data_IF_158210186426
#
_entry.id   IF_158210186426
#
_cell.length_a   1.000
_cell.length_b   1.000
_cell.length_c   1.000
_cell.angle_alpha   90.00
_cell.angle_beta   90.00
_cell.angle_gamma   90.00
#
_symmetry.space_group_name_H-M   'P 1'
#
loop_
_entity.id
_entity.type
_entity.pdbx_description
1 polymer ?
#
# COMPACT_ATOMS: atom_id res chain seq x y z
N UNK A 1 42.91 35.86 20.94
CA UNK A 1 42.56 34.83 21.73
C UNK A 1 40.92 34.49 21.76
N UNK A 2 39.90 35.97 21.98
CA UNK A 2 38.48 36.05 22.50
C UNK A 2 38.32 35.98 20.65
N UNK A 3 39.14 36.29 20.24
CA UNK A 3 37.98 36.51 18.14
C UNK A 3 38.15 35.13 17.75
N UNK A 4 39.04 34.15 18.18
CA UNK A 4 39.40 32.98 17.46
C UNK A 4 38.22 32.16 18.00
N UNK A 5 37.74 32.06 19.57
CA UNK A 5 36.71 31.89 20.09
C UNK A 5 35.22 31.81 19.39
N UNK A 6 34.82 33.26 18.90
CA UNK A 6 34.03 33.65 18.59
C UNK A 6 33.69 33.30 17.15
N UNK A 7 34.70 33.40 16.22
CA UNK A 7 34.83 32.78 15.09
C UNK A 7 34.49 31.11 14.82
N UNK A 8 34.96 30.63 15.85
CA UNK A 8 34.84 28.93 15.65
C UNK A 8 33.42 28.79 16.47
N UNK A 9 32.77 29.23 17.15
CA UNK A 9 31.11 29.02 17.87
C UNK A 9 30.18 29.49 16.76
N UNK A 10 30.58 31.01 15.68
CA UNK A 10 30.02 30.89 14.39
C UNK A 10 29.93 29.87 13.44
N UNK A 11 30.83 29.15 13.15
CA UNK A 11 31.15 28.24 12.30
C UNK A 11 30.28 27.01 12.78
N UNK A 12 30.70 26.44 13.91
CA UNK A 12 29.84 25.35 14.29
C UNK A 12 28.44 26.24 14.07
N UNK A 13 27.92 27.46 14.35
CA UNK A 13 26.35 27.30 14.41
C UNK A 13 25.68 27.13 12.93
N UNK A 14 26.32 27.59 12.13
CA UNK A 14 26.49 27.79 10.62
C UNK A 14 26.56 26.28 10.02
N UNK A 15 27.32 25.35 11.00
CA UNK A 15 27.16 23.65 10.17
C UNK A 15 25.99 23.10 10.84
N UNK A 16 25.64 23.84 12.09
CA UNK A 16 24.24 23.08 12.39
C UNK A 16 23.20 23.43 11.99
N UNK A 17 22.98 24.68 11.29
CA UNK A 17 22.03 25.37 10.83
C UNK A 17 21.53 24.66 8.98
N UNK A 18 22.83 23.82 8.72
CA UNK A 18 22.50 23.13 7.42
C UNK A 18 22.59 21.44 7.48
N UNK A 19 22.38 21.14 8.49
CA UNK A 19 21.63 19.79 8.48
C UNK A 19 20.92 19.86 7.52
N UNK A 20 20.36 19.22 6.61
CA UNK A 20 19.29 18.79 5.66
C UNK A 20 18.55 17.25 6.23
N UNK A 21 18.19 16.75 7.08
CA UNK A 21 17.28 15.48 6.99
C UNK A 21 16.18 15.67 5.59
N UNK A 22 16.72 14.49 5.05
CA UNK A 22 15.83 13.85 4.46
C UNK A 22 14.44 13.50 4.86
N UNK A 23 13.86 14.05 4.81
CA UNK A 23 12.30 13.28 4.73
C UNK A 23 11.55 12.48 3.61
N UNK A 24 11.08 11.20 4.10
CA UNK A 24 10.63 10.26 2.75
C UNK A 24 9.12 10.93 3.24
N UNK A 25 8.23 10.84 2.31
CA UNK A 25 6.63 10.87 2.35
C UNK A 25 6.31 10.08 1.46
N UNK A 26 6.95 9.21 0.92
CA UNK A 26 6.74 7.69 0.67
C UNK A 26 5.68 6.91 1.32
N UNK A 27 4.83 6.22 0.12
CA UNK A 27 4.21 5.22 1.28
C UNK A 27 5.05 3.69 1.87
N UNK A 28 4.39 3.37 2.69
CA UNK A 28 5.01 2.39 3.31
C UNK A 28 4.10 1.05 3.06
N UNK A 29 4.81 -0.15 2.44
CA UNK A 29 4.25 -1.60 1.81
C UNK A 29 4.95 -2.58 2.40
N UNK A 30 3.81 -2.94 3.18
CA UNK A 30 4.38 -4.32 4.18
C UNK A 30 3.78 -5.85 3.55
N UNK A 31 4.50 -6.35 2.63
CA UNK A 31 3.97 -7.86 2.24
C UNK A 31 3.67 -9.00 3.08
N UNK A 32 4.51 -8.67 4.04
CA UNK A 32 4.71 -9.78 4.85
C UNK A 32 3.58 -10.33 5.55
N UNK A 33 2.36 -9.48 5.96
CA UNK A 33 1.12 -9.72 6.68
C UNK A 33 0.25 -10.87 5.38
N UNK A 34 -0.26 -11.38 6.52
CA UNK A 34 -0.76 -13.21 6.27
C UNK A 34 -2.31 -12.75 5.65
N UNK A 35 -2.92 -13.47 4.86
CA UNK A 35 -4.59 -12.73 4.04
C UNK A 35 -5.20 -12.55 5.84
N UNK A 36 -5.19 -13.07 7.11
CA UNK A 36 -5.82 -13.12 7.99
C UNK A 36 -5.86 -11.98 9.23
N UNK A 37 -4.70 -12.17 8.85
CA UNK A 37 -3.95 -10.71 9.59
C UNK A 37 -4.16 -9.45 8.76
N UNK A 38 -4.15 -8.96 8.00
CA UNK A 38 -5.20 -8.08 6.85
C UNK A 38 -6.33 -7.86 6.70
N UNK A 39 -7.35 -8.88 7.37
CA UNK A 39 -8.76 -8.85 7.41
C UNK A 39 -8.96 -8.85 9.07
N UNK A 40 -8.50 -9.27 10.03
CA UNK A 40 -8.70 -9.34 11.35
C UNK A 40 -7.97 -8.14 11.76
N UNK A 41 -7.09 -7.42 11.63
CA UNK A 41 -6.27 -6.43 12.24
C UNK A 41 -6.46 -5.22 11.65
N UNK A 42 -6.63 -4.80 9.92
CA UNK A 42 -6.58 -4.01 9.49
C UNK A 42 -7.67 -3.36 8.93
N UNK A 43 -8.55 -4.36 8.19
CA UNK A 43 -9.97 -4.12 7.68
C UNK A 43 -11.49 -4.33 8.26
N UNK A 44 -11.17 -5.12 9.56
CA UNK A 44 -12.54 -5.16 10.13
C UNK A 44 -12.58 -3.97 11.41
N UNK A 45 -13.56 -3.52 11.85
CA UNK A 45 -14.09 -2.90 13.04
C UNK A 45 -14.59 -3.47 14.12
N UNK A 46 -14.41 -3.13 15.31
CA UNK A 46 -15.21 -4.13 16.32
C UNK A 46 -17.00 -3.92 15.76
N UNK A 47 -17.68 -5.17 16.80
CA UNK A 47 -18.46 -6.26 16.33
C UNK A 47 -18.67 -6.46 14.96
N UNK A 48 -17.32 -7.23 14.66
CA UNK A 48 -17.81 -8.00 13.07
C UNK A 48 -16.39 -9.15 13.60
N UNK A 49 -16.63 -10.44 13.70
CA UNK A 49 -16.34 -11.42 13.44
C UNK A 49 -15.72 -12.03 11.81
N UNK A 50 -14.94 -12.67 12.13
CA UNK A 50 -14.47 -13.12 10.46
C UNK A 50 -13.78 -14.62 10.40
N UNK A 51 -14.23 -15.51 9.26
CA UNK A 51 -13.91 -16.83 9.60
C UNK A 51 -13.53 -17.04 7.45
N UNK A 52 -12.75 -18.17 7.69
CA UNK A 52 -12.19 -19.10 5.90
C UNK A 52 -11.79 -17.49 5.43
N UNK A 53 -10.70 -16.81 5.85
CA UNK A 53 -10.18 -16.12 5.26
C UNK A 53 -8.56 -16.05 4.49
N UNK A 54 -9.07 -16.15 3.15
CA UNK A 54 -8.68 -17.00 1.66
C UNK A 54 -7.85 -15.94 1.06
N UNK A 55 -6.67 -15.87 -0.09
CA UNK A 55 -6.36 -14.97 -0.48
C UNK A 55 -5.47 -15.90 -1.78
N UNK A 56 -6.23 -15.85 -2.89
CA UNK A 56 -6.18 -16.32 -3.97
C UNK A 56 -5.02 -15.15 -4.90
N UNK A 57 -3.83 -15.30 -5.07
CA UNK A 57 -3.20 -15.12 -5.91
C UNK A 57 -1.45 -14.85 -5.50
N UNK A 58 -0.28 -14.14 -5.85
CA UNK A 58 1.09 -14.23 -5.49
C UNK A 58 1.17 -13.58 -3.59
N UNK A 59 1.90 -13.68 -3.08
CA UNK A 59 2.17 -13.34 -1.79
C UNK A 59 2.29 -11.92 -2.31
N UNK A 60 3.32 -11.60 -2.92
CA UNK A 60 3.44 -9.90 -3.18
C UNK A 60 2.53 -9.02 -3.91
N UNK A 61 1.33 -9.32 -3.77
CA UNK A 61 0.19 -9.03 -4.56
C UNK A 61 -0.84 -8.16 -3.61
N UNK A 62 -0.82 -8.81 -2.12
CA UNK A 62 -1.07 -7.95 -1.09
C UNK A 62 -0.11 -7.85 -0.38
N UNK A 63 -0.89 -6.54 0.68
CA UNK A 63 0.08 -5.84 1.39
C UNK A 63 -0.67 -4.87 2.62
N UNK A 64 -0.07 -4.87 3.83
CA UNK A 64 -0.83 -3.79 4.73
C UNK A 64 0.41 -2.19 3.94
N UNK A 65 -0.48 -1.16 3.52
CA UNK A 65 -0.01 -0.09 3.53
C UNK A 65 -0.26 0.62 5.13
N UNK A 66 0.68 1.58 5.20
CA UNK A 66 0.82 2.61 5.88
C UNK A 66 1.13 4.04 5.81
N UNK A 67 1.12 5.55 6.00
CA UNK A 67 1.76 6.20 6.28
C UNK A 67 1.56 7.77 5.94
N UNK A 68 1.82 8.76 5.67
CA UNK A 68 1.25 9.89 5.11
C UNK A 68 1.11 9.94 3.74
N UNK A 69 -0.39 9.69 3.21
CA UNK A 69 -0.94 9.06 1.92
C UNK A 69 -1.82 10.55 1.36
N UNK A 70 -1.71 11.04 0.22
CA UNK A 70 -2.50 11.57 -0.30
C UNK A 70 -3.69 11.09 -1.12
N UNK A 71 -4.02 9.82 -0.69
CA UNK A 71 -5.07 8.35 -0.54
C UNK A 71 -6.03 8.58 -0.61
N UNK A 72 -6.49 9.51 0.73
CA UNK A 72 -7.51 9.50 1.18
C UNK A 72 -7.27 8.45 2.72
N UNK A 73 -6.80 7.74 2.75
CA UNK A 73 -6.54 6.94 4.15
C UNK A 73 -5.40 7.13 4.68
N UNK A 74 -4.71 6.52 6.51
CA UNK A 74 -3.69 6.96 6.50
C UNK A 74 -2.87 5.67 6.25
N UNK A 75 -3.76 4.39 6.22
CA UNK A 75 -3.38 2.85 6.02
C UNK A 75 -4.55 2.21 5.77
N UNK A 76 -4.24 1.15 5.32
CA UNK A 76 -5.19 0.09 4.72
C UNK A 76 -4.81 -1.19 4.29
N UNK A 77 -5.31 -2.00 3.74
CA UNK A 77 -4.84 -3.13 2.70
C UNK A 77 -4.99 -2.39 1.42
N UNK A 78 -3.34 -2.73 0.91
CA UNK A 78 -3.40 -2.79 -0.73
C UNK A 78 -3.39 -3.97 -1.79
N UNK A 79 -4.23 -4.14 -2.39
CA UNK A 79 -4.43 -5.36 -3.84
C UNK A 79 -4.07 -5.09 -5.21
N UNK A 80 -2.98 -5.82 -5.66
CA UNK A 80 -2.45 -5.02 -6.67
C UNK A 80 -2.13 -6.19 -7.95
N UNK A 81 -2.44 -5.85 -9.20
CA UNK A 81 -2.15 -7.08 -10.53
C UNK A 81 -0.52 -6.91 -10.64
N UNK A 82 0.42 -6.74 -9.95
CA UNK A 82 1.27 -6.80 -9.94
C UNK A 82 2.04 -7.09 -8.40
N UNK A 83 3.26 -6.90 -8.20
CA UNK A 83 3.82 -6.61 -6.61
C UNK A 83 3.78 -5.24 -6.10
N UNK A 84 2.74 -5.14 -4.84
CA UNK A 84 2.66 -3.83 -4.11
C UNK A 84 3.34 -3.22 -3.79
N UNK A 85 4.98 -3.67 -3.73
CA UNK A 85 6.06 -2.81 -3.63
C UNK A 85 6.13 -2.13 -4.69
N UNK A 86 5.63 -2.17 -5.68
CA UNK A 86 5.73 -0.41 -7.24
C UNK A 86 5.00 0.18 -6.56
N UNK A 87 4.29 0.07 -5.33
CA UNK A 87 3.00 1.60 -4.68
C UNK A 87 3.97 2.62 -4.21
N UNK A 88 5.30 2.00 -3.55
CA UNK A 88 6.06 2.72 -3.16
C UNK A 88 6.30 3.91 -3.54
N UNK A 89 6.42 3.93 -4.92
CA UNK A 89 7.15 5.18 -5.70
C UNK A 89 8.45 5.43 -5.60
N UNK A 90 9.03 6.31 -6.20
CA UNK A 90 8.16 7.55 -7.13
C UNK A 90 7.78 7.08 -8.42
N UNK A 91 6.76 6.89 -8.69
CA UNK A 91 6.13 6.67 -10.43
C UNK A 91 7.09 7.29 -11.35
N UNK A 92 8.25 6.97 -11.57
CA UNK A 92 9.24 7.21 -12.39
C UNK A 92 9.60 6.81 -13.61
N UNK A 93 8.79 5.68 -14.14
CA UNK A 93 9.03 4.85 -15.18
C UNK A 93 7.88 4.19 -15.54
N UNK A 94 7.14 4.54 -16.92
CA UNK A 94 5.80 3.93 -17.07
C UNK A 94 5.91 2.34 -17.20
N UNK A 95 4.69 1.72 -16.93
CA UNK A 95 4.59 0.43 -17.00
C UNK A 95 4.69 -0.60 -15.47
N UNK A 96 5.48 0.31 -14.52
CA UNK A 96 6.56 -0.04 -13.39
C UNK A 96 5.39 -1.16 -13.29
N UNK A 97 5.95 -2.09 -12.69
CA UNK A 97 5.58 -3.80 -12.84
C UNK A 97 6.52 -4.82 -11.94
N UNK A 98 5.90 -5.62 -11.20
CA UNK A 98 6.90 -6.78 -10.46
C UNK A 98 6.15 -7.97 -10.55
N UNK A 99 6.37 -8.71 -12.04
CA UNK A 99 5.31 -10.02 -12.52
C UNK A 99 5.30 -10.87 -11.61
N UNK A 100 4.14 -11.24 -11.50
CA UNK A 100 3.43 -12.41 -10.59
C UNK A 100 2.57 -13.42 -11.52
N UNK A 101 2.71 -13.15 -12.69
CA UNK A 101 1.93 -14.36 -13.75
C UNK A 101 0.88 -15.39 -12.98
N UNK A 102 -0.31 -14.54 -11.72
CA UNK A 102 -0.80 -15.19 -11.61
C UNK A 102 -1.97 -15.60 -12.44
N UNK A 103 -3.15 -16.35 -12.31
CA UNK A 103 -4.09 -17.01 -13.15
C UNK A 103 -5.12 -15.69 -13.39
N UNK A 104 -6.00 -15.51 -14.10
CA UNK A 104 -7.06 -14.68 -13.99
C UNK A 104 -8.12 -15.52 -12.94
N UNK A 105 -9.17 -14.73 -12.61
CA UNK A 105 -10.41 -15.21 -11.64
C UNK A 105 -11.62 -15.52 -12.46
N UNK A 106 -11.94 -16.60 -12.52
CA UNK A 106 -13.18 -17.27 -13.36
C UNK A 106 -14.68 -16.89 -13.74
N UNK A 107 -14.70 -16.26 -12.03
CA UNK A 107 -16.26 -15.41 -11.72
C UNK A 107 -15.92 -14.35 -12.44
N UNK A 108 -15.45 -13.05 -12.62
CA UNK A 108 -15.15 -12.37 -13.30
C UNK A 108 -15.01 -12.19 -15.07
N UNK A 109 -14.28 -13.77 -15.71
CA UNK A 109 -14.18 -13.98 -16.75
C UNK A 109 -16.02 -14.63 -17.50
N UNK A 110 -16.35 -15.30 -16.51
CA UNK A 110 -17.61 -15.56 -17.06
C UNK A 110 -19.00 -14.04 -16.84
N UNK A 111 -18.68 -13.15 -16.12
CA UNK A 111 -19.47 -11.71 -16.05
C UNK A 111 -18.73 -10.60 -17.69
N UNK A 112 -17.73 -11.02 -17.91
CA UNK A 112 -17.18 -10.55 -18.65
C UNK A 112 -16.89 -10.87 -20.05
N UNK A 113 -17.05 -12.32 -20.35
CA UNK A 113 -17.11 -13.07 -21.62
C UNK A 113 -15.42 -12.26 -21.82
N UNK A 114 -14.01 -12.41 -21.74
CA UNK A 114 -13.10 -12.11 -21.37
C UNK A 114 -12.06 -13.31 -20.55
N UNK A 115 -10.68 -13.48 -20.72
CA UNK A 115 -9.75 -13.66 -20.28
C UNK A 115 -9.00 -12.43 -19.28
N UNK A 116 -9.17 -12.91 -17.77
CA UNK A 116 -8.41 -11.83 -17.40
C UNK A 116 -6.94 -12.83 -16.84
N UNK A 117 -5.90 -11.64 -15.70
CA UNK A 117 -4.85 -12.11 -15.55
C UNK A 117 -4.88 -11.67 -14.24
N UNK A 118 -3.48 -12.32 -13.58
CA UNK A 118 -2.66 -11.80 -12.25
C UNK A 118 -3.96 -11.06 -11.41
N UNK A 119 -4.64 -11.99 -11.02
CA UNK A 119 -5.62 -12.02 -10.28
C UNK A 119 -5.37 -11.72 -8.50
N UNK A 120 -6.07 -10.35 -7.69
CA UNK A 120 -5.12 -10.72 -6.57
C UNK A 120 -6.53 -10.51 -5.75
N UNK A 121 -7.02 -11.98 -5.30
CA UNK A 121 -8.73 -11.82 -4.53
C UNK A 121 -8.41 -11.89 -3.05
N UNK A 122 -9.14 -11.45 -1.90
CA UNK A 122 -9.06 -11.74 -0.72
C UNK A 122 -10.46 -11.51 -0.35
N UNK A 123 -11.15 -12.98 0.41
CA UNK A 123 -12.20 -13.80 0.45
C UNK A 123 -12.27 -14.02 2.12
N UNK A 124 -13.18 -13.94 2.70
CA UNK A 124 -13.88 -13.97 3.91
C UNK A 124 -15.13 -14.00 3.92
N UNK A 125 -15.68 -15.42 5.37
CA UNK A 125 -16.82 -14.49 5.66
C UNK A 125 -16.81 -13.96 6.96
N UNK A 126 -17.51 -13.20 7.07
CA UNK A 126 -17.98 -12.23 8.23
C UNK A 126 -19.68 -12.48 9.36
N UNK A 127 -19.77 -12.15 9.83
CA UNK A 127 -20.87 -12.13 11.09
C UNK A 127 -21.06 -10.74 11.67
N UNK A 128 -21.89 -9.75 11.35
CA UNK A 128 -21.98 -8.62 11.49
C UNK A 128 -22.88 -8.28 13.01
N UNK A 129 -22.75 -7.93 14.02
CA UNK A 129 -23.39 -7.72 15.32
C UNK A 129 -24.75 -6.60 15.07
N UNK A 130 -24.48 -5.79 13.64
CA UNK A 130 -25.23 -4.45 13.33
C UNK A 130 -25.65 -4.89 12.12
N UNK A 131 -27.04 -4.51 11.63
CA UNK A 131 -27.76 -4.44 10.13
C UNK A 131 -27.06 -3.73 9.00
N UNK A 132 -25.89 -3.25 9.24
CA UNK A 132 -25.13 -2.43 7.85
C UNK A 132 -23.65 -2.31 8.10
N UNK A 133 -23.04 -2.83 7.19
CA UNK A 133 -21.54 -2.75 6.95
C UNK A 133 -21.35 -1.72 5.50
N UNK A 134 -19.97 -1.30 5.69
CA UNK A 134 -19.35 0.00 5.13
C UNK A 134 -18.23 -0.04 4.89
N UNK A 135 -17.69 -0.27 3.66
CA UNK A 135 -16.15 -0.07 3.71
C UNK A 135 -15.71 0.86 2.63
N UNK A 136 -14.50 1.45 3.04
CA UNK A 136 -14.16 2.72 2.13
C UNK A 136 -13.08 1.70 1.06
N UNK A 137 -12.84 2.27 -0.12
CA UNK A 137 -12.37 1.72 -0.87
C UNK A 137 -11.28 3.23 -2.52
N UNK A 138 -10.51 2.44 -2.91
CA UNK A 138 -10.01 4.13 -3.96
C UNK A 138 -9.21 2.96 -4.92
N UNK A 139 -9.43 3.05 -6.48
CA UNK A 139 -9.41 2.14 -6.89
C UNK A 139 -7.69 3.36 -7.51
N UNK A 140 -6.36 2.62 -7.78
CA UNK A 140 -5.27 3.15 -8.23
C UNK A 140 -4.88 2.29 -9.57
N UNK A 141 -3.94 3.03 -10.02
CA UNK A 141 -3.23 2.74 -11.43
C UNK A 141 -2.02 3.07 -11.32
N UNK A 142 -0.99 2.37 -12.03
CA UNK A 142 0.55 2.82 -12.58
C UNK A 142 -0.04 3.69 -13.97
N UNK A 143 -0.80 3.41 -14.35
CA UNK A 143 -1.11 3.56 -16.24
C UNK A 143 -1.04 5.23 -16.42
N UNK A 144 -0.57 6.28 -15.13
CA UNK A 144 -0.97 7.63 -15.41
C UNK A 144 0.47 7.74 -15.33
N UNK A 145 1.13 8.27 -16.59
CA UNK A 145 0.32 9.19 -17.32
C UNK A 145 0.56 8.67 -19.00
N UNK A 146 0.74 7.27 -18.74
CA UNK A 146 0.37 6.40 -20.52
C UNK A 146 -1.37 6.34 -20.52
N UNK A 147 -2.13 6.71 -21.70
CA UNK A 147 -2.69 6.20 -22.03
C UNK A 147 -3.00 5.11 -22.47
N UNK A 148 -3.48 4.03 -22.05
CA UNK A 148 -4.24 2.65 -22.34
C UNK A 148 -5.47 2.70 -23.47
#
# INVERSE_FOLDING_TARGET
>A
MKNLFIHLKSLIFYNIIFITFTVNGQLNVDVSYSAFDLVQNILIGQGVTVTNVQFTGDNAQKSYFYGTTNIGFTDGILLTTGGATVAIGPNTTGSANVAVNTAGDADLENIINYATNDASVLEFDFIPQADTISFNYVFASEEYPEFV
#
